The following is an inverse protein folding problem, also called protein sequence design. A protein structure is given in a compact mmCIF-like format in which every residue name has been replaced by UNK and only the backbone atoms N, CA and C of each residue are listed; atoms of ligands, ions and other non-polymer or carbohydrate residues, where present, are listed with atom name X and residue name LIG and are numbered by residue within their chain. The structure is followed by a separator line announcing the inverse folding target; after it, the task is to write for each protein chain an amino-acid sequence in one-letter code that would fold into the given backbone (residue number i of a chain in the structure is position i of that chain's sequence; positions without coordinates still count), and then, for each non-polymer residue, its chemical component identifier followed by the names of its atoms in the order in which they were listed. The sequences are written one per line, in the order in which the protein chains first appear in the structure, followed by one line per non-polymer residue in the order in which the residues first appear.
data_IF_263925967804
#
_entry.id   IF_263925967804
#
_cell.length_a   1.000
_cell.length_b   1.000
_cell.length_c   1.000
_cell.angle_alpha   90.00
_cell.angle_beta   90.00
_cell.angle_gamma   90.00
#
_symmetry.space_group_name_H-M   'P 1'
#
loop_
_entity.id
_entity.type
_entity.pdbx_description
1 polymer ?
#
# COMPACT_ATOMS: atom_id res chain seq x y z
N UNK A 1 -7.74 22.77 -17.52
CA UNK A 1 -8.79 21.80 -17.79
C UNK A 1 -9.47 21.96 -18.99
N UNK A 2 -9.59 21.48 -19.96
CA UNK A 2 -10.09 21.86 -21.27
C UNK A 2 -11.55 21.56 -21.44
N UNK A 3 -11.39 19.93 -21.08
CA UNK A 3 -13.05 19.17 -21.11
C UNK A 3 -13.40 18.56 -19.42
N UNK A 4 -12.71 17.99 -18.92
CA UNK A 4 -12.58 17.58 -17.36
C UNK A 4 -11.92 18.24 -16.53
N UNK A 5 -12.46 18.62 -15.01
CA UNK A 5 -11.79 18.63 -14.16
C UNK A 5 -11.78 17.82 -13.09
N UNK A 6 -10.90 17.41 -12.55
CA UNK A 6 -9.69 17.41 -13.23
C UNK A 6 -8.91 16.77 -13.83
N UNK A 7 -8.11 17.17 -14.64
CA UNK A 7 -7.75 16.88 -15.91
C UNK A 7 -5.81 17.44 -15.88
N UNK A 8 -5.42 15.87 -16.52
CA UNK A 8 -3.59 16.05 -17.02
C UNK A 8 -3.49 16.24 -18.73
N UNK A 9 -3.16 17.02 -19.14
CA UNK A 9 -2.88 17.32 -20.39
C UNK A 9 -1.23 17.33 -20.66
N UNK A 10 -0.78 16.46 -21.49
CA UNK A 10 0.75 16.32 -21.83
C UNK A 10 0.53 16.58 -23.23
N UNK A 11 1.73 17.67 -24.12
CA UNK A 11 1.25 18.23 -25.25
C UNK A 11 3.03 18.16 -25.36
N UNK A 12 3.04 17.36 -26.27
CA UNK A 12 4.67 16.92 -26.90
C UNK A 12 4.90 17.63 -28.22
N UNK A 13 5.59 18.21 -28.80
CA UNK A 13 5.53 19.00 -30.24
C UNK A 13 7.26 18.74 -30.54
N UNK A 14 7.48 18.46 -32.21
CA UNK A 14 8.38 18.08 -32.62
C UNK A 14 8.72 18.69 -34.14
N UNK A 15 9.65 18.79 -34.51
CA UNK A 15 9.63 18.95 -35.93
C UNK A 15 9.34 17.91 -37.13
N UNK A 16 9.18 16.92 -36.43
CA UNK A 16 8.23 15.44 -37.51
C UNK A 16 7.92 14.53 -36.77
N UNK A 17 7.28 13.24 -37.07
CA UNK A 17 6.69 12.28 -36.46
C UNK A 17 7.68 11.79 -35.59
N UNK A 18 8.63 11.12 -36.58
CA UNK A 18 10.09 10.24 -35.92
C UNK A 18 10.38 11.10 -34.56
N UNK A 19 10.62 12.34 -34.86
CA UNK A 19 11.40 13.50 -33.29
C UNK A 19 10.45 12.85 -32.26
N UNK A 20 9.34 12.87 -32.20
CA UNK A 20 7.90 12.67 -31.57
C UNK A 20 8.14 11.77 -31.00
N UNK A 21 8.06 10.57 -31.85
CA UNK A 21 8.34 9.24 -31.37
C UNK A 21 9.52 8.94 -30.67
N UNK A 22 10.54 9.34 -30.80
CA UNK A 22 12.24 9.06 -30.31
C UNK A 22 11.84 9.67 -29.01
N UNK A 23 11.24 10.94 -28.99
CA UNK A 23 11.03 11.55 -27.46
C UNK A 23 10.28 10.75 -26.85
N UNK A 24 9.16 10.22 -26.90
CA UNK A 24 8.08 9.73 -26.49
C UNK A 24 9.03 8.11 -25.58
N UNK A 25 9.47 7.52 -26.61
CA UNK A 25 10.75 6.91 -26.04
C UNK A 25 11.61 6.41 -25.32
N UNK A 26 12.12 7.88 -25.73
CA UNK A 26 13.24 7.97 -24.33
C UNK A 26 12.74 8.67 -22.93
N UNK A 27 11.78 9.08 -22.68
CA UNK A 27 11.14 9.86 -21.79
C UNK A 27 9.84 8.97 -21.19
N UNK A 28 9.47 7.75 -21.73
CA UNK A 28 8.95 7.14 -20.85
C UNK A 28 8.40 6.77 -20.04
N UNK A 29 9.52 6.80 -18.92
CA UNK A 29 9.34 6.56 -17.23
C UNK A 29 9.46 7.69 -17.03
N UNK A 30 9.19 8.83 -17.57
CA UNK A 30 8.69 10.09 -16.81
C UNK A 30 7.85 10.92 -17.14
N UNK A 31 6.90 10.51 -18.43
CA UNK A 31 5.83 10.66 -18.64
C UNK A 31 5.06 9.71 -18.16
N UNK A 32 5.00 8.39 -17.74
CA UNK A 32 4.64 7.79 -16.79
C UNK A 32 4.29 8.65 -15.44
N UNK A 33 5.51 8.66 -15.07
CA UNK A 33 5.87 9.15 -13.73
C UNK A 33 4.78 10.26 -13.52
N UNK A 34 4.89 11.60 -14.47
CA UNK A 34 4.07 12.39 -14.14
C UNK A 34 2.71 11.95 -14.33
N UNK A 35 2.06 10.91 -15.43
CA UNK A 35 0.63 10.85 -14.94
C UNK A 35 0.34 9.94 -14.17
N UNK A 36 0.79 9.11 -13.15
CA UNK A 36 0.74 8.73 -12.19
C UNK A 36 0.51 9.49 -10.97
N UNK A 37 1.38 10.38 -11.01
CA UNK A 37 1.94 11.75 -9.88
C UNK A 37 0.52 12.40 -10.12
N UNK A 38 -0.61 12.97 -10.87
CA UNK A 38 -1.19 13.44 -11.27
C UNK A 38 -2.33 12.46 -10.40
N UNK A 39 -2.35 11.23 -10.70
CA UNK A 39 -3.64 10.60 -10.17
C UNK A 39 -3.50 10.42 -8.91
N UNK A 40 -2.50 10.45 -8.32
CA UNK A 40 -1.72 9.98 -6.61
C UNK A 40 -2.50 11.40 -6.27
N UNK A 41 -2.01 12.66 -6.55
CA UNK A 41 -2.38 14.06 -5.85
C UNK A 41 -3.82 14.08 -5.87
N UNK A 42 -4.59 13.85 -7.05
CA UNK A 42 -5.97 13.39 -6.95
C UNK A 42 -6.66 12.33 -5.62
N UNK A 43 -6.23 11.42 -6.04
CA UNK A 43 -6.44 10.72 -4.45
C UNK A 43 -6.36 11.25 -3.45
N UNK A 44 -5.24 11.84 -3.03
CA UNK A 44 -4.66 12.70 -2.17
C UNK A 44 -6.07 13.67 -1.46
N UNK A 45 -5.85 14.15 -2.12
CA UNK A 45 -7.38 15.27 -2.45
C UNK A 45 -8.55 14.58 -2.11
N UNK A 46 -9.23 13.75 -2.55
CA UNK A 46 -10.31 13.18 -2.62
C UNK A 46 -9.89 12.63 -0.78
N UNK A 47 -8.35 11.81 -0.70
CA UNK A 47 -8.89 11.17 0.94
C UNK A 47 -8.85 12.63 1.31
N UNK A 48 -8.14 13.47 1.79
CA UNK A 48 -8.44 14.81 2.10
C UNK A 48 -9.78 15.22 2.54
N UNK A 49 -10.86 15.24 1.79
CA UNK A 49 -12.01 16.04 1.26
C UNK A 49 -12.90 15.12 2.36
N UNK A 50 -12.79 14.06 2.14
CA UNK A 50 -13.61 13.18 2.83
C UNK A 50 -13.26 12.12 3.59
N UNK A 51 -12.29 12.48 4.78
CA UNK A 51 -11.66 11.59 5.58
C UNK A 51 -12.47 11.54 6.58
N UNK A 52 -12.04 10.37 7.08
CA UNK A 52 -12.95 9.80 8.57
C UNK A 52 -12.65 10.45 9.46
N UNK A 53 -12.41 11.31 10.30
CA UNK A 53 -11.81 11.85 11.94
C UNK A 53 -11.58 10.86 12.67
N UNK A 54 -12.68 10.05 12.79
CA UNK A 54 -12.66 8.73 13.67
C UNK A 54 -11.71 7.56 13.15
N UNK A 55 -11.36 7.54 12.18
CA UNK A 55 -10.12 6.93 11.61
C UNK A 55 -8.81 7.64 11.67
N UNK A 56 -8.78 8.63 11.39
CA UNK A 56 -7.47 9.32 11.90
C UNK A 56 -6.85 9.70 13.44
N UNK A 57 -8.19 9.64 14.31
CA UNK A 57 -7.86 9.42 15.48
C UNK A 57 -7.18 8.68 15.97
N UNK A 58 -7.93 7.34 15.04
CA UNK A 58 -7.56 5.68 15.67
C UNK A 58 -6.05 5.48 15.24
N UNK A 59 -5.48 5.80 14.20
CA UNK A 59 -4.45 6.03 13.80
C UNK A 59 -3.35 6.57 14.34
N UNK A 60 -3.91 7.99 14.47
CA UNK A 60 -2.89 8.55 15.10
C UNK A 60 -2.55 8.36 16.92
N UNK A 61 -3.75 8.03 17.00
CA UNK A 61 -3.26 7.41 18.31
C UNK A 61 -2.20 6.02 19.10
N UNK A 62 -2.41 4.86 18.19
CA UNK A 62 -2.13 4.05 18.12
C UNK A 62 -1.16 3.59 17.09
N UNK A 63 -0.64 4.33 16.78
CA UNK A 63 0.44 3.77 15.63
C UNK A 63 1.33 5.17 15.23
N UNK A 64 1.11 5.67 16.00
CA UNK A 64 1.61 7.55 15.66
C UNK A 64 1.74 7.94 14.01
N UNK A 65 0.40 7.33 13.27
CA UNK A 65 0.39 7.94 11.76
C UNK A 65 -0.59 8.70 11.69
N UNK A 66 -0.22 10.04 10.63
CA UNK A 66 -1.21 10.33 10.36
C UNK A 66 -1.92 10.21 8.84
N UNK A 67 -2.78 9.93 8.90
CA UNK A 67 -3.22 9.26 7.46
C UNK A 67 -5.07 9.94 7.23
N UNK A 68 -5.21 10.22 6.22
CA UNK A 68 -6.55 10.59 5.60
C UNK A 68 -6.89 9.65 5.16
N UNK A 69 -8.04 8.56 5.62
CA UNK A 69 -8.68 7.58 4.95
C UNK A 69 -10.07 8.06 4.85
N UNK A 70 -10.72 8.04 3.63
CA UNK A 70 -12.39 8.42 3.25
C UNK A 70 -12.88 7.84 4.19
N UNK A 71 -14.22 8.03 4.42
CA UNK A 71 -15.64 7.40 5.27
C UNK A 71 -15.97 6.27 4.70
N UNK A 72 -15.82 6.20 2.92
CA UNK A 72 -16.32 4.72 3.01
C UNK A 72 -15.21 3.25 3.22
N UNK A 73 -14.30 3.21 3.61
CA UNK A 73 -13.60 2.91 4.16
C UNK A 73 -13.60 2.45 5.89
N UNK A 74 -13.90 1.15 6.02
CA UNK A 74 -14.65 0.72 7.42
C UNK A 74 -13.51 0.16 8.35
N UNK A 75 -13.45 0.65 9.97
CA UNK A 75 -12.25 -0.36 10.45
C UNK A 75 -13.32 -1.50 10.99
N UNK A 76 -12.43 -2.61 10.66
CA UNK A 76 -13.30 -4.11 10.85
C UNK A 76 -12.57 -4.34 12.15
N UNK A 77 -11.24 -4.43 12.24
CA UNK A 77 -10.73 -5.40 13.42
C UNK A 77 -9.82 -4.37 13.94
N UNK A 78 -9.14 -4.27 15.53
CA UNK A 78 -8.41 -3.19 15.70
C UNK A 78 -7.94 -3.55 17.12
N UNK A 79 -6.81 -3.53 17.34
CA UNK A 79 -5.39 -4.04 18.85
C UNK A 79 -4.80 -2.42 18.59
N UNK A 80 -4.14 -2.99 19.80
CA UNK A 80 -2.82 -1.77 19.98
C UNK A 80 -1.76 -2.75 18.60
N UNK A 81 -1.47 -3.08 18.20
CA UNK A 81 -0.69 -3.56 16.76
C UNK A 81 -0.88 -3.79 15.41
N UNK A 82 -2.55 -3.80 15.78
CA UNK A 82 -2.55 -4.04 14.25
C UNK A 82 -4.07 -3.26 13.85
N UNK A 83 -4.50 -2.53 12.73
CA UNK A 83 -5.50 -2.03 12.38
C UNK A 83 -5.80 -2.77 10.90
N UNK A 84 -7.51 -3.43 10.94
CA UNK A 84 -7.47 -3.99 9.80
C UNK A 84 -8.92 -2.80 9.13
N UNK A 85 -8.79 -2.43 7.60
CA UNK A 85 -9.85 -1.54 7.24
C UNK A 85 -9.95 -1.60 6.29
N UNK A 86 -11.42 -1.83 5.74
CA UNK A 86 -11.82 -2.40 3.87
C UNK A 86 -12.97 -1.51 3.60
N UNK A 87 -13.41 -1.43 2.20
CA UNK A 87 -14.11 -1.26 1.66
C UNK A 87 -14.75 -2.24 0.90
N UNK A 88 -16.12 -2.43 1.32
CA UNK A 88 -16.77 -3.99 0.92
C UNK A 88 -18.00 -3.39 -0.90
N UNK A 89 -17.87 -4.22 -2.10
CA UNK A 89 -18.23 -4.08 -2.84
C UNK A 89 -18.95 -5.44 -3.22
N UNK A 90 -20.67 -5.65 -3.86
CA UNK A 90 -20.80 -6.88 -3.85
C UNK A 90 -20.38 -8.04 -4.41
N UNK A 91 -19.19 -8.00 -5.04
CA UNK A 91 -18.56 -8.87 -5.97
C UNK A 91 -16.88 -8.83 -6.06
N UNK A 92 -16.26 -7.79 -4.92
CA UNK A 92 -14.99 -6.90 -4.63
C UNK A 92 -15.00 -7.02 -3.36
N UNK A 93 -13.77 -7.00 -3.00
CA UNK A 93 -13.03 -6.04 -1.75
C UNK A 93 -12.05 -5.67 -1.71
N UNK A 94 -11.79 -4.35 -1.52
CA UNK A 94 -10.15 -4.01 -1.59
C UNK A 94 -9.82 -2.80 -0.14
N UNK A 95 -9.16 -3.18 0.15
CA UNK A 95 -8.46 -2.95 1.57
C UNK A 95 -7.15 -2.55 2.15
N UNK A 96 -6.92 -2.46 3.38
CA UNK A 96 -5.60 -2.02 3.76
C UNK A 96 -5.37 -3.03 5.41
N UNK A 97 -4.11 -3.17 6.00
CA UNK A 97 -3.73 -3.19 7.58
C UNK A 97 -3.00 -2.56 7.78
N UNK A 98 -2.77 -1.65 9.30
CA UNK A 98 -1.55 -1.34 9.26
C UNK A 98 -1.23 -2.50 10.55
N UNK A 99 0.40 -2.86 10.93
CA UNK A 99 0.61 -3.20 12.08
C UNK A 99 1.82 -2.65 11.93
N UNK A 100 2.28 -2.40 13.53
CA UNK A 100 3.71 -2.51 14.06
C UNK A 100 4.53 -3.54 14.70
N UNK A 101 5.51 -3.51 15.08
CA UNK A 101 6.27 -4.28 15.49
C UNK A 101 7.58 -3.84 16.24
N UNK A 102 8.14 -4.06 17.44
CA UNK A 102 9.36 -3.57 18.07
C UNK A 102 10.71 -3.83 16.47
N UNK A 103 11.09 -3.05 16.20
CA UNK A 103 12.88 -3.12 15.41
C UNK A 103 13.84 -3.98 15.80
N UNK A 104 14.04 -5.12 15.39
CA UNK A 104 15.14 -5.99 15.91
C UNK A 104 16.59 -5.80 14.82
N UNK A 105 16.81 -4.62 14.54
CA UNK A 105 17.82 -4.34 13.49
C UNK A 105 17.68 -4.71 12.09
N UNK A 106 18.54 -4.96 10.96
CA UNK A 106 18.53 -4.68 9.91
C UNK A 106 17.86 -6.13 9.68
N UNK A 107 18.27 -7.29 10.50
CA UNK A 107 17.47 -8.61 10.09
C UNK A 107 16.16 -8.83 9.73
N UNK A 108 15.31 -7.65 10.74
CA UNK A 108 14.00 -7.86 10.79
C UNK A 108 13.35 -7.26 9.59
N UNK A 109 14.37 -6.47 8.94
CA UNK A 109 14.00 -6.38 7.20
C UNK A 109 13.98 -7.10 5.91
N UNK A 110 14.51 -8.37 6.20
CA UNK A 110 14.90 -9.24 5.11
C UNK A 110 13.35 -9.52 4.55
N UNK A 111 13.10 -10.06 3.42
CA UNK A 111 12.66 -10.28 2.92
C UNK A 111 11.56 -11.75 3.92
N UNK A 112 12.24 -12.47 3.99
CA UNK A 112 11.76 -13.76 5.12
C UNK A 112 11.20 -13.25 6.41
N UNK A 113 11.71 -12.43 6.43
CA UNK A 113 11.50 -11.87 8.25
C UNK A 113 9.90 -11.30 8.31
N UNK A 114 10.15 -10.55 6.92
CA UNK A 114 8.90 -9.43 6.50
C UNK A 114 7.80 -10.41 5.95
N UNK A 115 7.88 -11.43 5.56
CA UNK A 115 6.77 -12.23 4.79
C UNK A 115 6.30 -12.79 6.14
N UNK A 116 6.98 -13.27 7.00
CA UNK A 116 7.01 -13.50 8.56
C UNK A 116 6.14 -13.15 9.40
N UNK A 117 6.40 -11.59 9.34
CA UNK A 117 5.45 -10.48 10.02
C UNK A 117 3.77 -10.36 9.48
N UNK A 118 4.15 -10.33 8.25
CA UNK A 118 2.85 -10.10 7.23
C UNK A 118 2.20 -11.46 7.48
N UNK A 119 2.35 -12.54 7.40
CA UNK A 119 1.42 -13.65 7.61
C UNK A 119 1.23 -13.63 8.84
N UNK A 120 2.22 -13.04 10.21
CA UNK A 120 1.49 -13.67 11.83
C UNK A 120 0.08 -12.44 11.93
N UNK A 121 0.47 -11.36 10.82
CA UNK A 121 -0.86 -9.97 11.34
C UNK A 121 -1.76 -10.49 10.24
N UNK A 122 -1.79 -10.86 8.96
CA UNK A 122 -2.96 -11.43 8.12
C UNK A 122 -3.49 -12.59 8.75
N UNK A 123 -2.83 -13.38 9.51
CA UNK A 123 -3.88 -14.52 10.02
C UNK A 123 -4.42 -14.10 11.01
N UNK A 124 -4.77 -12.60 11.34
CA UNK A 124 -5.75 -12.18 11.95
C UNK A 124 -6.97 -11.42 11.08
N UNK A 125 -6.75 -11.48 9.76
CA UNK A 125 -8.05 -11.13 9.02
C UNK A 125 -8.73 -12.59 8.50
N UNK A 126 -10.04 -12.90 9.08
CA UNK A 126 -10.72 -13.77 8.81
C UNK A 126 -11.03 -14.17 7.57
N UNK A 127 -11.06 -15.44 7.06
CA UNK A 127 -11.28 -15.54 5.68
C UNK A 127 -12.85 -15.94 5.78
N UNK A 128 -13.95 -16.29 4.83
CA UNK A 128 -15.23 -16.81 4.63
C UNK A 128 -16.00 -18.00 5.61
N UNK A 129 -14.62 -19.02 5.82
CA UNK A 129 -15.04 -20.26 6.63
C UNK A 129 -14.35 -20.33 7.73
N UNK A 130 -15.13 -20.86 8.83
CA UNK A 130 -14.73 -20.64 10.55
C UNK A 130 -13.31 -21.33 10.13
N UNK A 131 -12.38 -20.96 10.43
CA UNK A 131 -11.01 -21.24 10.99
C UNK A 131 -10.10 -20.85 9.70
N UNK A 132 -10.43 -20.43 8.47
CA UNK A 132 -9.53 -19.97 7.69
C UNK A 132 -9.29 -18.27 7.69
N UNK A 133 -7.86 -18.19 7.27
CA UNK A 133 -7.29 -16.38 7.36
C UNK A 133 -6.25 -16.03 6.49
N UNK A 134 -6.30 -14.87 5.75
CA UNK A 134 -5.28 -14.41 5.31
C UNK A 134 -3.84 -14.91 5.24
N UNK A 135 -3.50 -15.27 3.90
CA UNK A 135 -1.80 -15.58 4.15
C UNK A 135 -1.04 -14.99 2.55
N UNK A 136 0.15 -15.27 2.71
CA UNK A 136 0.88 -14.88 1.58
C UNK A 136 1.06 -16.38 0.77
N UNK A 137 0.81 -15.82 -0.43
CA UNK A 137 1.49 -17.47 -1.47
C UNK A 137 2.79 -17.51 -1.56
N UNK A 138 2.87 -18.79 -1.15
CA UNK A 138 4.63 -19.39 -1.63
C UNK A 138 4.57 -20.10 -2.77
N UNK A 139 3.71 -20.78 -3.04
CA UNK A 139 3.59 -21.43 -4.59
C UNK A 139 2.44 -20.90 -5.29
N UNK A 140 2.92 -21.50 -6.47
CA UNK A 140 2.04 -21.22 -7.70
C UNK A 140 1.67 -22.35 -8.32
N UNK A 141 0.72 -22.77 -9.01
CA UNK A 141 0.71 -23.42 -9.98
C UNK A 141 1.26 -23.30 -11.25
N UNK A 142 2.09 -24.93 -11.89
CA UNK A 142 2.48 -24.27 -12.97
C UNK A 142 1.28 -24.14 -14.46
N UNK A 143 1.86 -23.50 -15.12
CA UNK A 143 0.62 -23.84 -16.68
C UNK A 143 -0.23 -24.98 -17.23
N UNK A 144 0.42 -26.30 -16.55
CA UNK A 144 -0.66 -27.11 -16.81
C UNK A 144 -1.28 -27.81 -16.04
N UNK A 145 -0.97 -26.82 -14.23
CA UNK A 145 -1.38 -27.43 -13.04
C UNK A 145 -1.04 -28.63 -12.41
N UNK A 146 0.01 -28.87 -12.95
CA UNK A 146 0.44 -30.13 -12.30
C UNK A 146 1.46 -30.50 -11.49
N UNK A 147 2.02 -28.90 -11.36
CA UNK A 147 3.78 -29.06 -10.04
C UNK A 147 3.51 -27.77 -9.56
N UNK A 148 3.72 -27.50 -8.58
CA UNK A 148 3.89 -26.20 -7.39
C UNK A 148 5.16 -25.58 -7.74
N UNK A 149 5.58 -24.47 -8.05
CA UNK A 149 6.62 -23.76 -8.45
C UNK A 149 6.29 -22.44 -7.32
N UNK A 150 8.19 -22.16 -6.31
CA UNK A 150 8.09 -21.59 -5.66
C UNK A 150 8.17 -19.93 -5.75
N UNK A 151 6.79 -19.37 -5.02
CA UNK A 151 6.59 -18.15 -5.37
C UNK A 151 7.03 -17.01 -4.41
N UNK A 152 7.58 -15.90 -4.70
CA UNK A 152 8.57 -15.27 -3.77
C UNK A 152 7.78 -14.09 -4.11
N UNK A 153 7.37 -12.96 -2.89
CA UNK A 153 7.03 -11.67 -3.74
C UNK A 153 7.95 -10.89 -4.17
N UNK A 154 8.18 -10.00 -4.77
CA UNK A 154 8.99 -9.08 -5.25
C UNK A 154 9.03 -7.66 -4.22
N UNK A 155 10.33 -7.25 -4.35
CA UNK A 155 10.53 -6.59 -3.13
C UNK A 155 11.47 -5.15 -3.81
N UNK A 156 11.30 -4.51 -3.70
CA UNK A 156 12.25 -2.67 -3.79
C UNK A 156 12.06 -1.80 -2.98
N UNK A 157 13.47 -1.02 -2.82
CA UNK A 157 13.28 0.22 -2.22
C UNK A 157 12.49 1.21 -2.51
N UNK A 158 12.21 2.27 -1.65
CA UNK A 158 11.53 3.45 -2.56
C UNK A 158 11.91 4.63 -1.49
N UNK A 159 12.08 5.91 -1.99
CA UNK A 159 12.14 7.01 -1.22
C UNK A 159 10.60 7.80 -1.48
N UNK A 160 10.13 8.04 -0.07
CA UNK A 160 8.51 8.90 -0.14
C UNK A 160 8.82 10.15 0.97
N UNK A 161 8.99 11.21 0.55
CA UNK A 161 9.44 12.50 1.66
C UNK A 161 10.23 12.02 2.23
N UNK A 162 11.62 11.75 1.63
CA UNK A 162 12.98 11.55 2.29
C UNK A 162 12.47 10.39 3.38
N UNK A 163 12.01 9.37 3.57
CA UNK A 163 12.17 8.16 4.52
C UNK A 163 12.28 7.09 3.03
N UNK A 164 12.90 6.16 3.81
CA UNK A 164 13.02 4.81 2.80
C UNK A 164 11.93 4.24 3.26
N UNK A 165 11.10 3.11 2.61
CA UNK A 165 10.42 2.12 1.99
C UNK A 165 10.81 1.49 2.21
N UNK A 166 10.65 -0.05 2.35
CA UNK A 166 10.82 -1.17 1.81
C UNK A 166 8.73 -1.77 1.24
N UNK A 167 8.83 -1.32 -0.40
CA UNK A 167 7.79 -2.63 -0.70
C UNK A 167 8.22 -3.61 -1.11
N UNK A 168 6.66 -4.53 -0.81
CA UNK A 168 6.92 -5.71 -1.06
C UNK A 168 5.39 -5.98 -1.82
N UNK A 169 5.67 -6.67 -3.02
CA UNK A 169 4.17 -7.36 -4.01
C UNK A 169 4.34 -8.45 -3.77
N UNK A 170 3.24 -8.88 -4.15
CA UNK A 170 2.85 -10.56 -4.26
C UNK A 170 1.38 -10.94 -4.41
N UNK A 171 0.96 -12.19 -3.78
CA UNK A 171 -0.11 -12.63 -3.69
C UNK A 171 -0.61 -13.08 -2.68
N UNK A 172 -1.67 -12.99 -2.37
CA UNK A 172 -2.39 -13.67 -0.88
C UNK A 172 -3.33 -14.30 -1.16
N UNK A 173 -3.73 -14.94 -0.47
CA UNK A 173 -5.22 -16.19 -0.11
C UNK A 173 -5.25 -16.59 0.84
N UNK A 174 -6.57 -17.56 0.97
CA UNK A 174 -7.30 -17.84 2.37
C UNK A 174 -6.83 -19.26 2.35
N UNK A 175 -6.15 -19.02 3.87
CA UNK A 175 -5.85 -20.48 3.58
C UNK A 175 -6.93 -21.75 4.38
N UNK A 176 -7.35 -22.88 3.77
CA UNK A 176 -8.50 -23.86 3.68
C UNK A 176 -9.52 -23.06 2.82
N UNK A 177 -9.61 -22.19 2.13
CA UNK A 177 -10.86 -21.71 1.53
C UNK A 177 -10.26 -21.12 -0.12
N UNK A 178 -10.90 -20.93 -0.94
CA UNK A 178 -10.70 -20.81 -2.46
C UNK A 178 -10.99 -19.37 -2.65
N UNK A 179 -10.23 -18.33 -2.09
CA UNK A 179 -10.15 -16.85 -2.09
C UNK A 179 -8.44 -16.09 -2.14
N UNK A 180 -8.46 -15.14 -3.37
CA UNK A 180 -7.24 -14.59 -3.10
C UNK A 180 -7.03 -13.71 -4.01
N UNK A 181 -6.03 -12.92 -4.24
CA UNK A 181 -5.54 -11.33 -4.77
C UNK A 181 -4.38 -11.24 -4.47
N UNK A 182 -4.21 -10.03 -5.77
CA UNK A 182 -2.60 -9.10 -5.27
C UNK A 182 -2.90 -8.52 -3.96
N UNK A 183 -1.55 -8.17 -3.66
CA UNK A 183 -1.09 -7.32 -2.54
C UNK A 183 0.21 -6.43 -2.69
N UNK A 184 0.02 -5.44 -1.83
CA UNK A 184 1.34 -4.58 -2.26
C UNK A 184 1.22 -4.29 -0.13
N UNK A 185 2.68 -4.23 0.03
CA UNK A 185 3.24 -3.91 1.07
C UNK A 185 4.07 -2.51 1.67
N UNK A 186 4.18 -1.99 2.04
CA UNK A 186 5.15 -0.85 2.85
C UNK A 186 5.65 -0.71 3.98
N UNK A 187 6.34 -0.72 3.70
CA UNK A 187 7.10 -1.07 5.49
C UNK A 187 8.21 -0.21 5.58
N UNK A 188 8.47 0.44 6.93
CA UNK A 188 9.22 1.49 7.23
C UNK A 188 9.46 1.69 8.45
N UNK A 189 10.60 1.71 9.29
CA UNK A 189 10.89 2.12 10.22
C UNK A 189 10.44 3.33 11.04
N UNK A 190 9.39 3.57 12.19
CA UNK A 190 9.70 4.48 12.77
C UNK A 190 10.60 5.09 13.80
N UNK A 191 11.35 5.52 13.86
CA UNK A 191 12.91 5.92 14.29
C UNK A 191 12.26 6.54 15.63
N UNK A 192 11.32 7.15 15.94
CA UNK A 192 11.20 7.63 17.37
C UNK A 192 10.43 6.63 18.34
N UNK A 193 9.41 5.70 17.94
CA UNK A 193 9.32 4.28 18.88
C UNK A 193 9.82 3.31 18.78
N UNK A 194 11.17 3.57 17.98
CA UNK A 194 11.88 2.18 17.25
C UNK A 194 10.61 1.16 16.97
N UNK A 195 10.15 1.38 16.17
CA UNK A 195 8.74 -0.41 15.71
C UNK A 195 8.78 -0.03 13.59
N UNK A 196 9.62 -1.02 13.25
CA UNK A 196 8.87 -1.43 11.95
C UNK A 196 6.99 -0.70 12.06
N UNK A 197 7.00 -0.26 11.11
CA UNK A 197 5.59 -0.03 10.73
C UNK A 197 5.35 -0.23 8.97
N UNK A 198 3.94 -1.41 9.08
CA UNK A 198 3.84 -1.86 7.61
C UNK A 198 2.22 -1.16 7.37
N UNK A 199 2.09 -0.27 6.43
CA UNK A 199 1.30 -0.38 5.17
C UNK A 199 0.51 -1.58 4.35
N UNK A 200 -0.40 -2.36 4.54
CA UNK A 200 -0.69 -3.75 3.43
C UNK A 200 -1.86 -3.53 2.74
N UNK A 201 -1.33 -3.64 1.98
CA UNK A 201 -2.62 -3.14 1.29
C UNK A 201 -3.04 -4.64 -0.23
N UNK A 202 -4.66 -4.98 -0.17
CA UNK A 202 -4.98 -6.12 -0.60
C UNK A 202 -6.54 -5.98 -1.74
N UNK A 203 -6.37 -6.26 -2.50
CA UNK A 203 -7.81 -6.56 -3.36
C UNK A 203 -8.21 -7.89 -3.64
N UNK A 204 -9.40 -8.15 -3.68
CA UNK A 204 -10.01 -9.13 -4.22
C UNK A 204 -10.98 -8.25 -4.85
N UNK A 205 -11.43 -9.42 -6.36
CA UNK A 205 -11.80 -9.17 -7.46
C UNK A 205 -12.17 -10.22 -8.63
N UNK A 206 -12.77 -11.22 -7.87
CA UNK A 206 -12.55 -12.11 -8.85
C UNK A 206 -12.96 -12.45 -10.14
N UNK A 207 -13.72 -11.37 -10.93
CA UNK A 207 -14.37 -11.20 -12.32
C UNK A 207 -13.98 -10.14 -12.51
N UNK A 208 -13.16 -9.16 -11.81
CA UNK A 208 -12.69 -8.06 -12.38
C UNK A 208 -11.17 -7.58 -12.48
N UNK A 209 -10.77 -6.10 -13.01
CA UNK A 209 -9.63 -5.70 -12.73
C UNK A 209 -9.15 -5.19 -11.86
N UNK A 210 -8.38 -6.08 -11.29
CA UNK A 210 -7.54 -5.22 -10.08
C UNK A 210 -6.98 -4.13 -9.86
N UNK A 211 -5.73 -4.09 -10.84
CA UNK A 211 -4.72 -2.77 -11.15
C UNK A 211 -5.62 -1.69 -10.36
N UNK A 212 -6.74 -1.31 -11.08
CA UNK A 212 -6.70 0.29 -10.80
C UNK A 212 -7.80 0.22 -8.91
N UNK A 213 -8.12 -0.87 -8.82
CA UNK A 213 -8.24 -0.75 -6.92
C UNK A 213 -7.16 -0.78 -6.38
N UNK A 214 -5.88 -2.11 -6.69
CA UNK A 214 -4.87 -1.60 -5.85
C UNK A 214 -3.92 -0.57 -5.89
N UNK A 215 -3.86 -0.05 -7.26
CA UNK A 215 -3.21 1.63 -7.47
C UNK A 215 -4.01 2.72 -6.37
N UNK A 216 -4.82 2.58 -6.13
CA UNK A 216 -6.31 3.74 -5.17
C UNK A 216 -5.83 3.39 -3.85
N UNK A 217 -5.28 1.83 -3.32
CA UNK A 217 -4.96 1.76 -1.99
C UNK A 217 -3.21 2.05 -2.08
N UNK A 218 -2.33 1.68 -3.01
CA UNK A 218 -1.09 2.30 -2.90
C UNK A 218 -0.52 3.74 -3.02
N UNK A 219 -1.68 4.59 -3.05
CA UNK A 219 -1.74 6.24 -2.72
C UNK A 219 -1.72 6.76 -1.04
N UNK A 220 -2.08 5.42 -0.45
CA UNK A 220 -2.36 5.61 1.06
C UNK A 220 -1.18 5.61 1.76
N UNK A 221 0.02 5.32 1.26
CA UNK A 221 1.50 5.25 1.62
C UNK A 221 2.15 6.42 1.57
N UNK A 222 1.68 7.38 0.61
CA UNK A 222 2.26 8.76 0.22
C UNK A 222 1.09 10.08 1.34
N UNK A 223 0.13 9.35 1.77
CA UNK A 223 -0.81 9.77 2.60
C UNK A 223 0.35 9.83 4.81
N UNK A 224 0.60 8.55 4.27
CA UNK A 224 1.58 8.57 5.85
C UNK A 224 2.25 9.64 5.77
N UNK A 225 1.80 10.24 7.34
CA UNK A 225 2.78 10.83 8.21
C UNK A 225 3.19 10.50 9.56
N UNK A 226 4.43 10.51 9.66
CA UNK A 226 4.47 10.43 11.19
C UNK A 226 5.11 11.68 11.78
N UNK A 227 3.83 12.30 13.03
CA UNK A 227 4.25 13.56 13.54
C UNK A 227 5.68 13.70 14.34
N UNK A 228 6.44 15.21 13.98
CA UNK A 228 7.44 14.48 15.35
C UNK A 228 6.75 14.81 16.35
N UNK A 229 7.27 13.94 17.54
CA UNK A 229 7.18 13.44 18.43
C UNK A 229 7.69 15.08 19.56
N UNK A 230 7.18 14.84 20.48
CA UNK A 230 7.43 16.27 21.59
C UNK A 230 9.15 16.34 21.92
N UNK A 231 9.69 15.14 22.02
CA UNK A 231 10.92 15.27 21.50
C UNK A 231 11.78 15.23 20.82
N UNK A 232 11.53 15.59 19.61
CA UNK A 232 11.89 15.73 18.36
C UNK A 232 12.04 17.61 18.76
N UNK A 233 10.65 17.92 18.78
CA UNK A 233 10.87 19.62 18.90
C UNK A 233 11.44 20.47 19.86
N UNK A 234 12.34 19.13 21.20
CA UNK A 234 12.94 20.10 22.04
C UNK A 234 14.71 19.99 21.55
N UNK A 235 14.92 19.02 21.06
CA UNK A 235 15.80 18.81 20.01
C UNK A 235 16.33 19.96 19.52
N UNK A 236 15.80 20.55 18.82
CA UNK A 236 15.26 21.63 17.39
C UNK A 236 15.90 22.80 18.08
N UNK A 237 15.41 23.29 19.28
CA UNK A 237 15.82 24.62 19.83
C UNK A 237 17.39 24.61 20.63
N UNK A 238 17.84 23.87 20.60
CA UNK A 238 19.48 23.84 20.72
C UNK A 238 20.70 24.17 19.90
N UNK A 239 20.45 24.70 18.43
CA UNK A 239 21.26 25.36 18.15
C UNK A 239 20.83 26.96 17.12
#
# INVERSE_FOLDING_TARGET
DVTAKPQVFISIKGPDDKSVADYVSENRDNLVRVLEKAERDRSIDYGKRFASEQTEVLLREKFGVQMYVPDNFQVRTQSDDMVWISQEYPAASQGFFIYKYPYGGKGSLSTASLIAARDKFAARIPGPADGSYMSTVKQIADAAGENYIDFEPQMRMLEIDGRTWIEMAGLWDVENYVMGGPFVSYTTVNQATNEVVTLDCYVYAPKGDKRNMLRELEHFVYLINFPATSADMSAGKGK
#
